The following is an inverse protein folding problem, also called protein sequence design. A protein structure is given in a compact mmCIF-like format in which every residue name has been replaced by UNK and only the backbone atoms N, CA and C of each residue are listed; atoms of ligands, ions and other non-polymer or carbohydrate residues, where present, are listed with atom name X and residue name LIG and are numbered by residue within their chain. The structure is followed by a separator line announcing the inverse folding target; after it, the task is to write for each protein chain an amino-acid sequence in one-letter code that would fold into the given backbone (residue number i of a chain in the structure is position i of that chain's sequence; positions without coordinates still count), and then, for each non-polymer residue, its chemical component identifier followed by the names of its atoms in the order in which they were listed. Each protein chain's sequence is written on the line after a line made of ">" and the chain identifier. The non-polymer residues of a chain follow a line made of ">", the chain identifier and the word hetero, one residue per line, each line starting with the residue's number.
data_IF_146322507475
#
_entry.id   IF_146322507475
#
_cell.length_a   1.000
_cell.length_b   1.000
_cell.length_c   1.000
_cell.angle_alpha   90.00
_cell.angle_beta   90.00
_cell.angle_gamma   90.00
#
_symmetry.space_group_name_H-M   'P 1'
#
loop_
_entity.id
_entity.type
_entity.pdbx_description
1 polymer ?
#
# COMPACT_ATOMS: atom_id res chain seq x y z
N UNK A 1 4.24 -3.88 9.64
CA UNK A 1 2.98 -3.08 9.54
C UNK A 1 1.74 -3.62 10.30
N UNK A 2 1.27 -3.43 11.15
CA UNK A 2 -0.20 -4.07 11.71
C UNK A 2 -1.39 -3.46 10.52
N UNK A 3 -2.17 -4.29 9.92
CA UNK A 3 -3.24 -4.13 9.77
C UNK A 3 -3.99 -2.65 9.98
N UNK A 4 -3.38 -2.41 10.89
CA UNK A 4 -4.37 -0.63 11.53
C UNK A 4 -4.05 0.41 10.99
N UNK A 5 -3.15 0.28 10.48
CA UNK A 5 -2.14 1.65 10.39
C UNK A 5 -2.66 2.39 8.92
N UNK A 6 -3.17 1.40 8.38
CA UNK A 6 -3.51 1.74 7.08
C UNK A 6 -4.98 2.48 6.48
N UNK A 7 -4.66 3.94 6.29
CA UNK A 7 -5.61 4.42 5.90
C UNK A 7 -6.05 4.74 4.68
N UNK A 8 -7.22 5.05 4.47
CA UNK A 8 -8.02 5.19 2.78
C UNK A 8 -7.34 6.31 2.68
N UNK A 9 -7.13 6.42 0.94
CA UNK A 9 -6.64 7.61 0.56
C UNK A 9 -5.15 7.99 0.83
N UNK A 10 -4.40 6.95 1.58
CA UNK A 10 -2.95 7.94 1.72
C UNK A 10 -2.29 6.70 0.38
N UNK A 11 -0.73 7.09 0.40
CA UNK A 11 0.02 6.64 -0.80
C UNK A 11 0.93 5.49 -0.08
N UNK A 12 0.86 4.38 0.34
CA UNK A 12 1.99 3.40 0.66
C UNK A 12 2.68 2.97 -1.05
N UNK A 13 3.97 2.27 -0.55
CA UNK A 13 4.92 1.58 -1.33
C UNK A 13 4.54 -0.21 -1.31
N UNK A 14 3.98 -0.55 -2.43
CA UNK A 14 3.98 -2.04 -2.37
C UNK A 14 4.92 -2.82 -3.14
N UNK A 15 5.11 -3.85 -3.01
CA UNK A 15 6.71 -4.79 -3.83
C UNK A 15 5.47 -5.38 -4.73
N UNK A 16 5.15 -4.94 -6.07
CA UNK A 16 4.45 -5.76 -7.01
C UNK A 16 5.28 -6.62 -7.81
N UNK A 17 5.30 -7.79 -7.88
CA UNK A 17 6.02 -8.40 -8.89
C UNK A 17 7.32 -8.64 -9.04
N UNK A 18 7.71 -7.78 -7.80
CA UNK A 18 9.18 -7.86 -7.76
C UNK A 18 9.86 -6.65 -7.68
N UNK A 19 8.99 -5.19 -8.04
CA UNK A 19 9.34 -3.91 -8.22
C UNK A 19 8.19 -3.17 -7.00
N UNK A 20 9.30 -2.69 -6.27
CA UNK A 20 8.79 -1.51 -5.27
C UNK A 20 7.82 -0.40 -6.11
N UNK A 21 6.49 -0.10 -5.74
CA UNK A 21 5.86 0.75 -6.14
C UNK A 21 4.55 1.44 -5.57
N UNK A 22 4.49 3.05 -5.87
CA UNK A 22 3.22 3.58 -5.01
C UNK A 22 1.91 3.05 -5.28
N UNK A 23 1.58 2.96 -4.30
CA UNK A 23 -0.20 2.63 -4.34
C UNK A 23 -0.99 3.06 -3.70
N UNK A 24 -2.10 4.10 -4.00
CA UNK A 24 -2.95 4.51 -3.02
C UNK A 24 -3.94 4.04 -2.84
N UNK A 25 -4.80 3.72 -1.18
CA UNK A 25 -5.41 2.99 -0.63
C UNK A 25 -6.66 3.64 -1.39
N UNK A 26 -7.88 2.90 -1.65
CA UNK A 26 -8.54 3.76 -2.00
C UNK A 26 -10.43 3.02 -1.57
N UNK A 27 -9.60 1.72 -0.82
CA UNK A 27 -11.01 1.53 0.18
C UNK A 27 -10.37 0.29 0.99
N UNK A 28 -10.67 0.08 2.19
CA UNK A 28 -10.38 -1.07 3.39
C UNK A 28 -11.89 -2.27 2.99
N UNK A 29 -11.72 -3.10 2.68
CA UNK A 29 -12.46 -4.29 2.90
C UNK A 29 -12.73 -4.63 4.72
N UNK A 30 -13.57 -4.49 5.57
CA UNK A 30 -13.76 -5.02 6.48
C UNK A 30 -13.47 -6.59 7.22
N UNK A 31 -13.45 -7.25 6.02
CA UNK A 31 -13.27 -8.47 5.72
C UNK A 31 -11.42 -8.99 5.61
N UNK A 32 -11.02 -8.00 5.91
CA UNK A 32 -9.41 -8.39 5.92
C UNK A 32 -8.63 -8.16 4.27
N UNK A 33 -9.58 -7.44 3.48
CA UNK A 33 -8.45 -7.11 2.00
C UNK A 33 -8.47 -5.40 2.04
N UNK A 34 -7.87 -4.97 0.87
CA UNK A 34 -7.48 -3.86 0.84
C UNK A 34 -7.78 -3.57 -0.98
N UNK A 35 -7.93 -2.37 -1.20
CA UNK A 35 -7.71 -2.26 -2.67
C UNK A 35 -7.37 -0.54 -2.81
N UNK A 36 -6.23 -1.03 -3.72
CA UNK A 36 -5.42 0.46 -3.65
C UNK A 36 -5.18 0.15 -5.21
N UNK A 37 -4.76 1.71 -5.79
CA UNK A 37 -4.65 1.98 -7.36
C UNK A 37 -3.06 2.09 -7.34
N UNK A 38 -2.60 1.40 -8.21
CA UNK A 38 -1.39 1.57 -8.15
C UNK A 38 -0.89 3.13 -9.77
N UNK A 39 -0.29 3.92 -8.71
CA UNK A 39 0.14 5.33 -9.05
C UNK A 39 1.00 5.22 -10.68
N UNK A 40 1.99 4.62 -10.93
CA UNK A 40 2.58 4.32 -11.64
C UNK A 40 1.84 4.04 -13.05
N UNK A 41 0.78 3.12 -13.14
CA UNK A 41 0.45 2.19 -13.75
C UNK A 41 -1.31 2.61 -14.35
N UNK A 42 -2.11 3.27 -13.37
CA UNK A 42 -3.11 3.66 -13.15
C UNK A 42 -4.00 2.08 -12.77
N UNK A 43 -3.36 1.19 -12.69
CA UNK A 43 -4.07 -0.25 -12.46
C UNK A 43 -4.82 -0.22 -10.68
N UNK A 44 -6.44 -0.95 -10.67
CA UNK A 44 -6.48 -1.16 -9.15
C UNK A 44 -5.80 -2.84 -8.85
N UNK A 45 -5.55 -2.48 -8.04
CA UNK A 45 -4.35 -3.75 -7.41
C UNK A 45 -5.72 -4.08 -5.94
N UNK A 46 -6.07 -5.42 -5.61
CA UNK A 46 -6.40 -6.06 -4.54
C UNK A 46 -5.52 -6.57 -3.98
N UNK A 47 -5.62 -6.07 -2.57
CA UNK A 47 -4.42 -6.75 -2.08
C UNK A 47 -5.17 -7.33 -0.75
N UNK A 48 -5.06 -9.07 -0.93
CA UNK A 48 -5.78 -10.12 -0.03
C UNK A 48 -5.33 -9.93 1.60
N UNK A 49 -3.39 -9.51 1.47
CA UNK A 49 -3.38 -9.48 2.75
C UNK A 49 -2.28 -7.98 3.30
N UNK A 50 -3.15 -7.09 4.01
CA UNK A 50 -1.75 -5.88 4.36
C UNK A 50 -0.56 -6.34 4.79
N UNK A 51 -0.24 -7.27 5.30
CA UNK A 51 1.35 -7.90 5.40
C UNK A 51 2.47 -7.70 3.89
N UNK A 52 1.76 -7.35 2.72
CA UNK A 52 2.39 -6.88 1.64
C UNK A 52 2.82 -5.70 1.04
N UNK A 53 2.12 -4.60 2.18
CA UNK A 53 1.97 -2.92 2.20
C UNK A 53 3.11 -2.69 3.28
N UNK A 54 4.48 -1.72 2.53
CA UNK A 54 4.80 -1.26 3.61
C UNK A 54 4.71 -0.19 3.77
N UNK A 55 5.31 1.11 5.04
CA UNK A 55 5.28 2.07 4.48
C UNK A 55 6.26 2.95 3.50
N UNK A 56 5.39 4.11 2.77
CA UNK A 56 6.64 4.64 2.01
C UNK A 56 7.72 5.01 2.78
N UNK A 57 8.80 4.31 2.37
CA UNK A 57 9.87 5.08 3.27
C UNK A 57 9.51 6.51 3.42
N UNK A 58 9.77 6.99 4.69
CA UNK A 58 9.29 8.21 5.46
C UNK A 58 11.31 8.48 5.54
N UNK A 59 11.78 8.87 4.22
CA UNK A 59 12.89 9.12 4.09
C UNK A 59 13.66 9.84 5.63
N UNK A 60 14.29 8.19 6.43
CA UNK A 60 14.82 8.86 7.70
C UNK A 60 16.28 9.33 7.29
N UNK A 61 16.42 10.36 7.20
CA UNK A 61 18.15 10.75 6.96
C UNK A 61 18.23 10.13 8.55
N UNK A 62 19.40 8.94 8.31
CA UNK A 62 20.35 8.95 9.19
C UNK A 62 20.96 10.39 9.70
N UNK A 63 21.00 10.60 10.69
CA UNK A 63 21.54 10.92 11.17
C UNK A 63 22.10 11.09 13.12
#
# INVERSE_FOLDING_TARGET
>A
MKAADISVGQIYSVKISGKLQQVRISSISTNGGWTAINLATDRQIRLRTGARVRPLPSTNPKK
#
